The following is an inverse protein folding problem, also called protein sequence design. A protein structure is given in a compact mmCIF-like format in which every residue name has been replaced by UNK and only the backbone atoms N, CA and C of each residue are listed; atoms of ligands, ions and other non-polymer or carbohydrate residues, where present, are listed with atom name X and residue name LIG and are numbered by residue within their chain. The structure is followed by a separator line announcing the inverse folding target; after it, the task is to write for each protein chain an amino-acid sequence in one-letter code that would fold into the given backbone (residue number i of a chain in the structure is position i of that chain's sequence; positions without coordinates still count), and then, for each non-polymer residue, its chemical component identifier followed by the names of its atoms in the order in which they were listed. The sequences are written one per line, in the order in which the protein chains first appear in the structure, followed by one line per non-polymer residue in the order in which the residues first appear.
data_IF_003455776824
#
_entry.id   IF_003455776824
#
_cell.length_a   1.000
_cell.length_b   1.000
_cell.length_c   1.000
_cell.angle_alpha   90.00
_cell.angle_beta   90.00
_cell.angle_gamma   90.00
#
_symmetry.space_group_name_H-M   'P 1'
#
loop_
_entity.id
_entity.type
_entity.pdbx_description
1 polymer ?
#
# COMPACT_ATOMS: atom_id res chain seq x y z
N UNK A 1 6.28 -8.75 16.96
CA UNK A 1 6.08 -9.04 15.17
C UNK A 1 4.66 -8.57 14.52
N UNK A 2 4.81 -7.49 13.78
CA UNK A 2 3.54 -7.28 13.33
C UNK A 2 3.00 -7.28 11.86
N UNK A 3 1.81 -7.75 11.13
CA UNK A 3 2.23 -7.74 9.81
C UNK A 3 1.85 -6.06 9.03
N UNK A 4 2.35 -5.61 8.37
CA UNK A 4 1.68 -4.41 7.28
C UNK A 4 1.43 -4.92 6.29
N UNK A 5 0.11 -4.79 5.45
CA UNK A 5 -0.37 -4.95 4.21
C UNK A 5 -0.29 -3.58 3.50
N UNK A 6 0.46 -3.79 2.32
CA UNK A 6 1.12 -2.59 1.82
C UNK A 6 0.05 -2.98 0.21
N UNK A 7 -0.61 -2.13 -0.11
CA UNK A 7 -1.25 -1.71 -1.26
C UNK A 7 -1.08 -1.07 -2.04
N UNK A 8 0.05 0.37 -2.05
CA UNK A 8 0.35 1.03 -2.92
C UNK A 8 1.46 1.44 -2.89
N UNK A 9 2.20 2.18 -2.80
CA UNK A 9 3.97 2.13 -3.50
C UNK A 9 4.54 1.22 -2.75
N UNK A 10 4.56 0.94 -1.32
CA UNK A 10 5.13 -0.23 -0.61
C UNK A 10 4.98 -1.40 -0.87
N UNK A 11 4.57 -1.68 -2.17
CA UNK A 11 4.65 -2.98 -2.32
C UNK A 11 5.96 -2.99 -3.60
N UNK A 12 6.60 -2.03 -3.99
CA UNK A 12 7.98 -1.98 -4.07
C UNK A 12 8.76 -2.26 -2.80
N UNK A 13 9.21 -4.14 -2.91
CA UNK A 13 10.38 -4.07 -1.62
C UNK A 13 11.41 -3.56 -1.77
N UNK A 14 12.11 -2.58 -2.82
CA UNK A 14 13.62 -1.91 -2.84
C UNK A 14 12.77 -0.24 -2.08
N UNK A 15 11.34 0.30 -2.28
CA UNK A 15 11.20 0.94 -1.74
C UNK A 15 10.31 1.16 0.09
N UNK A 16 9.64 0.06 0.25
CA UNK A 16 10.03 -0.58 1.81
C UNK A 16 11.28 -0.78 2.26
N UNK A 17 11.77 -1.60 1.43
CA UNK A 17 13.24 -2.06 2.32
C UNK A 17 14.31 -0.66 2.33
N UNK A 18 14.70 -0.46 1.25
CA UNK A 18 16.11 0.20 0.99
C UNK A 18 15.74 1.60 1.10
N UNK A 19 14.76 2.09 0.98
CA UNK A 19 14.29 3.76 0.73
C UNK A 19 13.61 4.22 2.42
N UNK A 20 12.56 3.22 2.98
CA UNK A 20 12.27 3.54 4.35
C UNK A 20 12.28 3.22 5.21
N UNK A 21 12.96 1.68 5.43
CA UNK A 21 13.51 1.01 6.87
C UNK A 21 14.63 0.96 6.73
N UNK A 22 15.83 1.00 5.97
CA UNK A 22 17.04 0.46 6.26
C UNK A 22 17.77 1.40 6.98
N UNK A 23 17.68 2.32 6.60
CA UNK A 23 18.21 3.60 7.43
C UNK A 23 17.91 4.03 9.15
N UNK A 24 17.18 3.28 9.33
CA UNK A 24 16.50 2.95 10.92
C UNK A 24 16.99 1.82 11.82
N UNK A 25 17.58 1.01 10.57
CA UNK A 25 18.16 -0.21 11.24
C UNK A 25 16.96 -1.28 11.50
N UNK A 26 15.63 -1.65 10.80
CA UNK A 26 14.55 -2.30 10.34
C UNK A 26 14.32 -3.18 10.20
N UNK A 27 14.52 -4.64 10.86
CA UNK A 27 14.83 -6.12 10.46
C UNK A 27 13.61 -6.55 9.94
N UNK A 28 13.37 -6.65 8.59
CA UNK A 28 12.26 -6.90 8.33
C UNK A 28 12.34 -8.65 8.03
N UNK A 29 10.74 -8.72 7.98
CA UNK A 29 10.71 -10.69 8.20
C UNK A 29 10.43 -11.00 6.94
N UNK A 30 9.15 -12.33 6.62
CA UNK A 30 8.79 -12.24 5.48
C UNK A 30 7.84 -11.33 4.33
N UNK A 31 7.94 -11.28 3.05
CA UNK A 31 7.09 -11.10 2.34
C UNK A 31 6.42 -12.08 1.43
N UNK A 32 4.82 -11.85 1.42
CA UNK A 32 3.83 -12.78 0.88
C UNK A 32 2.95 -11.52 0.45
N UNK A 33 1.87 -12.32 -1.02
CA UNK A 33 0.95 -12.24 -0.96
C UNK A 33 -0.26 -11.79 -0.08
N UNK A 34 -0.83 -10.89 0.21
CA UNK A 34 -2.43 -10.46 0.98
C UNK A 34 -3.52 -10.14 0.00
N UNK A 35 -4.78 -10.54 0.70
CA UNK A 35 -6.24 -10.18 -0.11
C UNK A 35 -7.00 -9.58 1.25
N UNK A 36 -7.08 -8.25 1.08
CA UNK A 36 -8.34 -7.25 1.67
C UNK A 36 -9.41 -7.16 1.10
N UNK A 37 -10.37 -8.04 1.84
CA UNK A 37 -11.69 -8.06 1.19
C UNK A 37 -12.87 -6.90 2.05
N UNK A 38 -13.71 -6.54 1.07
CA UNK A 38 -14.64 -5.60 0.95
C UNK A 38 -14.24 -4.21 0.82
N UNK A 39 -12.85 -3.75 0.20
CA UNK A 39 -12.48 -2.49 0.47
C UNK A 39 -11.83 -2.31 -1.50
N UNK A 40 -12.22 -0.74 -1.75
CA UNK A 40 -11.38 -0.77 -2.89
C UNK A 40 -10.38 -0.29 -3.30
N UNK A 41 -9.03 -0.59 -3.84
CA UNK A 41 -7.94 0.64 -4.89
C UNK A 41 -8.48 1.68 -5.15
N UNK A 42 -8.34 2.97 -4.69
CA UNK A 42 -8.54 4.33 -5.82
C UNK A 42 -7.01 5.09 -5.58
N UNK A 43 -7.62 6.32 -6.30
CA UNK A 43 -5.80 6.77 -6.41
C UNK A 43 -6.86 8.41 -6.42
N UNK A 44 -6.89 8.28 -5.05
CA UNK A 44 -7.73 9.76 -4.43
C UNK A 44 -7.01 10.58 -3.63
N UNK A 45 -5.71 10.14 -2.70
CA UNK A 45 -5.10 10.65 -1.84
C UNK A 45 -3.90 11.46 -2.53
N UNK A 46 -4.33 13.07 -2.50
CA UNK A 46 -3.39 14.42 -2.87
C UNK A 46 -2.12 14.34 -2.64
N UNK A 47 -1.20 13.99 -4.17
CA UNK A 47 0.25 14.27 -3.62
C UNK A 47 0.61 14.99 -3.58
N UNK A 48 1.66 15.25 -3.02
CA UNK A 48 2.59 16.46 -2.53
C UNK A 48 3.00 17.17 -4.15
N UNK A 49 3.33 16.37 -4.97
CA UNK A 49 3.94 16.78 -6.76
C UNK A 49 3.85 15.67 -7.69
N UNK A 50 3.51 16.00 -8.79
CA UNK A 50 3.09 17.48 -9.26
C UNK A 50 1.22 17.31 -8.91
N UNK A 51 1.16 18.86 -9.18
CA UNK A 51 -0.21 19.11 -9.46
C UNK A 51 -1.08 18.07 -9.88
N UNK A 52 -2.41 17.53 -9.63
CA UNK A 52 -2.92 16.96 -9.98
C UNK A 52 -2.82 15.65 -9.38
N UNK A 53 -1.56 15.27 -9.44
CA UNK A 53 -1.01 13.75 -8.85
C UNK A 53 -2.13 12.79 -7.61
N UNK A 54 -2.00 11.99 -8.09
CA UNK A 54 -2.36 11.14 -6.80
C UNK A 54 -1.46 10.36 -6.10
N UNK A 55 -1.73 9.63 -5.11
CA UNK A 55 -1.18 8.51 -4.49
C UNK A 55 -2.32 7.57 -4.18
N UNK A 56 -1.57 6.34 -3.80
CA UNK A 56 -3.10 5.21 -3.83
C UNK A 56 -3.77 5.34 -2.56
N UNK A 57 -4.93 4.46 -2.21
CA UNK A 57 -6.00 5.08 -1.01
C UNK A 57 -6.74 3.60 -1.05
N UNK A 58 -7.41 3.32 -0.09
CA UNK A 58 -8.21 2.36 -0.10
C UNK A 58 -9.50 2.64 0.46
N UNK A 59 -11.10 2.64 -0.05
CA UNK A 59 -12.13 2.74 0.21
C UNK A 59 -13.12 1.51 1.12
N UNK A 60 -13.77 1.45 1.88
CA UNK A 60 -14.65 0.54 1.80
C UNK A 60 -16.13 0.48 0.86
N UNK A 61 -15.86 -0.93 0.61
CA UNK A 61 -16.79 -1.57 -0.78
C UNK A 61 -17.37 -2.75 -0.62
N UNK A 62 -18.56 -3.10 -0.10
CA UNK A 62 -18.88 -4.78 0.35
C UNK A 62 -18.42 -5.18 -1.08
N UNK A 63 -18.16 -6.44 -1.58
CA UNK A 63 -17.67 -7.28 -2.47
C UNK A 63 -16.94 -6.70 -3.63
N UNK A 64 -15.77 -5.98 -2.86
CA UNK A 64 -14.89 -5.46 -3.75
C UNK A 64 -13.68 -6.15 -3.11
N UNK A 65 -12.33 -5.96 -3.52
CA UNK A 65 -10.88 -6.85 -3.00
C UNK A 65 -10.20 -5.74 -3.90
N UNK A 66 -9.09 -5.88 -2.53
CA UNK A 66 -7.64 -5.22 -2.36
C UNK A 66 -6.51 -6.18 -2.51
N UNK A 67 -5.49 -6.13 -3.48
CA UNK A 67 -4.50 -7.24 -3.62
C UNK A 67 -3.12 -5.98 -3.00
N UNK A 68 -2.65 -7.03 -2.22
CA UNK A 68 -1.40 -6.35 -1.93
C UNK A 68 -0.27 -7.36 -1.40
N UNK A 69 0.81 -6.61 -0.64
CA UNK A 69 1.52 -7.37 0.56
C UNK A 69 1.81 -7.15 2.03
N UNK A 70 1.69 -8.45 2.33
CA UNK A 70 1.94 -8.41 3.61
C UNK A 70 3.63 -8.67 3.94
N UNK A 71 3.87 -7.53 4.97
CA UNK A 71 5.28 -7.34 5.12
C UNK A 71 5.34 -7.81 6.64
N UNK A 72 6.27 -8.64 7.05
CA UNK A 72 6.42 -8.61 9.10
C UNK A 72 7.48 -7.91 9.12
N UNK A 73 7.33 -7.02 10.36
CA UNK A 73 8.40 -6.64 10.74
C UNK A 73 7.91 -6.07 11.95
N UNK A 74 8.94 -5.74 12.66
CA UNK A 74 8.91 -5.48 14.69
C UNK A 74 7.75 -3.97 14.32
N UNK A 75 7.24 -3.93 15.28
CA UNK A 75 6.27 -2.34 15.94
C UNK A 75 6.87 -1.23 15.28
N UNK A 76 8.15 -1.29 15.80
CA UNK A 76 9.19 -0.03 15.16
C UNK A 76 8.95 0.09 13.71
N UNK A 77 9.25 -0.54 12.94
CA UNK A 77 8.56 -0.25 11.44
C UNK A 77 7.82 0.48 10.84
N UNK A 78 6.53 0.14 11.87
CA UNK A 78 5.27 0.92 11.68
C UNK A 78 5.16 2.83 12.17
N UNK A 79 6.56 2.94 13.14
CA UNK A 79 6.97 4.13 13.21
C UNK A 79 7.63 5.12 12.62
N UNK A 80 8.28 4.05 11.48
CA UNK A 80 9.24 4.35 10.52
C UNK A 80 8.11 5.16 9.59
N UNK A 81 7.21 4.07 9.14
CA UNK A 81 6.20 3.75 7.86
C UNK A 81 5.20 5.10 8.00
N UNK A 82 4.71 5.34 9.84
CA UNK A 82 4.58 6.64 10.29
C UNK A 82 4.68 8.28 9.62
N UNK A 83 6.17 8.16 9.80
CA UNK A 83 6.74 9.47 8.99
C UNK A 83 6.60 9.60 8.03
N UNK A 84 7.12 8.52 6.95
CA UNK A 84 7.05 8.32 5.48
C UNK A 84 5.08 8.55 4.91
N UNK A 85 4.20 8.15 5.62
CA UNK A 85 2.99 8.50 5.25
C UNK A 85 2.25 9.67 6.00
N UNK A 86 3.02 10.24 6.40
CA UNK A 86 2.48 11.87 7.22
C UNK A 86 1.73 11.46 8.15
N UNK A 87 1.76 10.73 8.95
CA UNK A 87 0.77 10.48 9.97
C UNK A 87 0.36 11.80 10.85
N UNK A 88 1.33 12.49 10.97
CA UNK A 88 1.08 13.15 12.57
C UNK A 88 0.80 14.59 11.06
N UNK A 89 1.07 14.97 10.03
CA UNK A 89 0.69 15.55 9.39
C UNK A 89 -0.65 15.42 8.73
N UNK A 90 -1.06 14.53 9.41
CA UNK A 90 -2.92 14.30 8.81
C UNK A 90 -2.82 13.65 7.34
N UNK A 91 -1.75 13.61 6.57
CA UNK A 91 -2.11 12.43 5.38
C UNK A 91 -2.50 11.31 5.30
N UNK A 92 -2.14 10.27 6.24
CA UNK A 92 -2.96 9.28 6.36
C UNK A 92 -2.94 8.50 7.73
N UNK A 93 -3.62 8.21 8.21
CA UNK A 93 -4.26 6.91 9.24
C UNK A 93 -3.49 5.78 9.34
N UNK A 94 -3.26 5.48 10.37
CA UNK A 94 -3.15 3.83 10.54
C UNK A 94 -4.85 3.56 10.78
N UNK A 95 -5.13 2.08 10.33
CA UNK A 95 -6.22 0.99 10.29
C UNK A 95 -6.02 -0.34 10.63
N UNK A 96 -6.56 -0.97 11.92
CA UNK A 96 -6.46 -2.36 11.96
C UNK A 96 -7.21 -2.71 10.62
N UNK A 97 -6.88 -4.01 10.02
CA UNK A 97 -7.85 -4.82 9.05
C UNK A 97 -7.05 -6.14 9.00
N UNK A 98 -8.22 -7.05 8.32
CA UNK A 98 -7.66 -8.55 8.17
C UNK A 98 -7.77 -9.06 7.10
N UNK A 99 -6.62 -9.37 6.84
CA UNK A 99 -5.95 -9.77 5.53
C UNK A 99 -5.96 -11.28 5.04
N UNK A 100 -6.42 -11.83 4.17
CA UNK A 100 -6.05 -13.19 4.08
C UNK A 100 -4.66 -13.38 3.38
N UNK A 101 -3.83 -14.09 3.77
CA UNK A 101 -2.44 -14.74 3.25
C UNK A 101 -2.63 -15.56 2.18
N UNK A 102 -1.79 -15.19 0.59
CA UNK A 102 -2.05 -15.79 -0.25
C UNK A 102 -1.19 -17.04 -0.25
N UNK A 103 -0.60 -17.43 0.73
CA UNK A 103 0.39 -18.85 0.60
C UNK A 103 0.03 -19.61 1.69
N UNK A 104 -0.88 -19.92 2.60
CA UNK A 104 -1.60 -20.82 3.43
C UNK A 104 -3.41 -20.22 3.64
N UNK A 105 -4.01 -19.12 2.99
CA UNK A 105 -5.49 -18.90 2.72
C UNK A 105 -5.75 -18.28 4.77
N UNK A 106 -4.96 -18.43 5.35
CA UNK A 106 -5.42 -17.82 6.81
C UNK A 106 -5.87 -16.31 6.90
N UNK A 107 -6.27 -15.75 7.48
CA UNK A 107 -6.57 -14.68 7.99
C UNK A 107 -6.12 -14.10 9.16
N UNK A 108 -5.69 -12.99 8.85
CA UNK A 108 -4.55 -12.74 10.04
C UNK A 108 -4.65 -11.33 10.37
N UNK A 109 -4.61 -10.86 11.55
CA UNK A 109 -4.50 -9.00 11.76
C UNK A 109 -3.44 -8.69 11.06
N UNK A 110 -3.89 -7.09 10.43
CA UNK A 110 -2.30 -6.22 9.72
C UNK A 110 -3.16 -5.03 10.27
N UNK A 111 -2.21 -3.94 9.85
CA UNK A 111 -1.81 -2.99 10.03
C UNK A 111 -1.82 -2.61 8.48
N UNK A 112 -2.49 -1.12 8.43
CA UNK A 112 -2.70 -0.39 6.65
C UNK A 112 -2.55 0.92 7.41
N UNK A 113 -2.65 1.85 6.18
CA UNK A 113 -2.99 3.01 5.93
C UNK A 113 -4.04 3.52 5.13
N UNK A 114 -4.82 4.09 5.81
CA UNK A 114 -5.95 5.00 4.88
C UNK A 114 -5.54 6.37 5.17
N UNK A 115 -6.07 6.89 3.17
CA UNK A 115 -6.12 8.61 3.56
C UNK A 115 -6.79 9.51 3.93
N UNK A 116 -6.47 10.25 4.56
CA UNK A 116 -7.53 11.23 5.18
C UNK A 116 -7.17 12.51 4.16
N UNK A 117 -6.40 13.17 3.13
CA UNK A 117 -6.57 13.92 2.48
C UNK A 117 -6.25 13.45 1.22
N UNK A 118 -7.96 14.02 0.40
CA UNK A 118 -8.40 12.97 -0.21
C UNK A 118 -9.21 13.92 -1.22
N UNK A 119 -8.81 13.84 -2.58
CA UNK A 119 -9.36 15.15 -3.70
C UNK A 119 -9.93 14.26 -5.03
N UNK A 120 -11.09 14.88 -5.87
CA UNK A 120 -10.79 14.37 -7.19
C UNK A 120 -10.26 14.63 -8.23
N UNK A 121 -10.50 13.99 -9.19
CA UNK A 121 -10.29 14.18 -11.04
C UNK A 121 -8.65 14.09 -10.48
N UNK A 122 -8.01 13.44 -9.33
CA UNK A 122 -6.81 12.77 -9.68
C UNK A 122 -6.27 11.71 -10.50
N UNK A 123 -4.77 11.74 -10.59
CA UNK A 123 -4.28 10.29 -11.25
C UNK A 123 -3.11 10.46 -10.80
N UNK A 124 -2.28 8.93 -10.79
CA UNK A 124 -1.02 9.04 -10.42
C UNK A 124 -0.31 9.05 -11.60
N UNK A 125 0.94 9.08 -11.04
CA UNK A 125 1.86 9.45 -12.24
C UNK A 125 2.40 7.92 -12.56
N UNK A 126 3.36 7.79 -13.90
CA UNK A 126 4.19 6.68 -14.42
C UNK A 126 5.24 5.86 -13.24
N UNK A 127 5.34 6.78 -12.55
CA UNK A 127 6.50 7.17 -12.01
C UNK A 127 5.74 6.34 -10.53
N UNK A 128 4.57 6.88 -10.16
CA UNK A 128 4.39 6.40 -8.63
C UNK A 128 3.32 4.71 -9.18
N UNK A 129 3.37 4.78 -11.17
CA UNK A 129 2.50 3.74 -10.55
C UNK A 129 3.09 1.86 -10.54
N UNK A 130 4.47 2.34 -10.87
CA UNK A 130 5.64 1.80 -11.67
C UNK A 130 6.08 0.86 -9.75
N UNK A 131 5.91 1.79 -8.80
CA UNK A 131 6.33 1.10 -7.72
C UNK A 131 4.84 0.07 -7.16
N UNK A 132 3.91 0.42 -7.52
CA UNK A 132 2.97 -0.10 -7.36
C UNK A 132 3.11 -2.45 -8.24
N UNK A 133 3.19 -2.10 -9.46
CA UNK A 133 3.47 -2.82 -10.57
C UNK A 133 5.03 -3.42 -10.34
N UNK A 134 5.73 -2.88 -9.26
CA UNK A 134 7.04 -3.72 -8.67
C UNK A 134 6.53 -4.78 -7.79
N UNK A 135 5.57 -4.87 -7.43
CA UNK A 135 4.21 -6.06 -6.85
C UNK A 135 4.53 -7.29 -7.47
N UNK A 136 4.76 -7.59 -8.89
CA UNK A 136 4.29 -8.41 -9.65
C UNK A 136 4.20 -9.67 -9.26
N UNK A 137 5.57 -9.94 -8.23
CA UNK A 137 5.38 -11.29 -7.70
C UNK A 137 4.50 -12.23 -7.17
N UNK A 138 3.76 -10.93 -6.30
CA UNK A 138 2.78 -11.37 -5.39
C UNK A 138 1.40 -10.99 -5.50
N UNK A 139 1.24 -10.92 -6.50
CA UNK A 139 0.37 -9.90 -6.74
C UNK A 139 -0.90 -11.37 -7.53
N UNK A 140 -1.65 -11.16 -7.75
CA UNK A 140 -2.50 -11.99 -8.76
C UNK A 140 -2.80 -11.50 -10.15
N UNK A 141 -2.17 -12.16 -11.54
CA UNK A 141 -1.57 -11.55 -12.78
C UNK A 141 -3.28 -10.69 -13.29
N UNK A 142 -4.43 -10.97 -13.07
CA UNK A 142 -5.65 -10.29 -13.52
C UNK A 142 -5.31 -8.95 -12.81
N UNK A 143 -5.01 -8.76 -11.38
CA UNK A 143 -4.96 -7.67 -10.82
C UNK A 143 -3.90 -6.69 -11.26
N UNK A 144 -2.68 -7.44 -11.18
CA UNK A 144 -1.53 -6.85 -11.92
C UNK A 144 -1.68 -6.13 -12.99
N UNK A 145 -2.37 -6.97 -14.33
CA UNK A 145 -3.04 -6.49 -15.94
C UNK A 145 -3.70 -4.96 -15.04
N UNK A 146 -4.73 -5.36 -14.79
CA UNK A 146 -5.68 -4.35 -13.81
C UNK A 146 -4.78 -3.34 -13.49
N UNK A 147 -4.07 -2.75 -12.93
CA UNK A 147 -3.11 -1.71 -12.52
C UNK A 147 -1.98 -1.38 -13.98
N UNK A 148 -2.08 -1.89 -14.62
CA UNK A 148 -1.57 -1.21 -15.71
C UNK A 148 -2.73 0.07 -16.35
N UNK A 149 -3.46 -1.03 -16.10
CA UNK A 149 -4.23 -0.27 -17.33
C UNK A 149 -5.11 0.94 -16.60
N UNK A 150 -4.45 1.03 -15.25
CA UNK A 150 -5.03 2.89 -14.60
C UNK A 150 -4.25 3.75 -15.46
N UNK A 151 -5.50 4.90 -15.80
CA UNK A 151 -4.90 6.15 -16.43
C UNK A 151 -4.20 6.88 -15.10
N UNK A 152 -2.59 7.49 -16.51
CA UNK A 152 -1.84 8.26 -15.64
C UNK A 152 -2.05 9.72 -15.56
N UNK A 153 -1.77 10.37 -15.10
CA UNK A 153 -1.71 11.90 -15.26
C UNK A 153 -0.06 12.28 -16.39
N UNK A 154 0.40 11.58 -16.97
CA UNK A 154 1.45 11.80 -17.50
C UNK A 154 1.66 10.66 -19.09
#
# INVERSE_FOLDING_TARGET
MIWYFAYGSNMNPARLSDQRLKERAVQMGPRIGGRLDGWRLVFNKVARQPAGAAAANIVEMPGAVVHGTLNRMPEAGLDVLDIWEGVAGGHYARRDVAVTRGDNGETVPAVTYVALKVGEGLKPTREYLAHLLAGEDLLPPDYHAWLKMQACLD
#
